data_IF_750633684688
#
_entry.id   IF_750633684688
#
_cell.length_a   1.000
_cell.length_b   1.000
_cell.length_c   1.000
_cell.angle_alpha   90.00
_cell.angle_beta   90.00
_cell.angle_gamma   90.00
#
_symmetry.space_group_name_H-M   'P 1'
#
loop_
_entity.id
_entity.type
_entity.pdbx_description
1 polymer ?
#
# COMPACT_ATOMS: atom_id res chain seq x y z
N UNK A 1 -2.99 9.42 6.31
CA UNK A 1 -3.74 8.63 5.96
C UNK A 1 -4.89 8.59 4.91
N UNK A 2 -4.14 7.72 4.26
CA UNK A 2 -4.84 8.22 2.71
C UNK A 2 -5.96 7.28 2.81
N UNK A 3 -7.04 6.74 2.27
CA UNK A 3 -8.17 5.84 1.77
C UNK A 3 -8.27 6.42 0.53
N UNK A 4 -8.22 5.27 -0.49
CA UNK A 4 -8.74 5.42 -1.75
C UNK A 4 -9.89 4.81 -1.51
N UNK A 5 -10.92 5.65 -2.74
CA UNK A 5 -12.41 4.87 -2.49
C UNK A 5 -12.01 4.05 -4.02
N UNK A 6 -12.68 2.92 -3.83
CA UNK A 6 -13.37 1.45 -4.31
C UNK A 6 -13.78 1.42 -5.88
N UNK A 7 -13.80 2.83 -6.48
CA UNK A 7 -14.48 3.38 -7.90
C UNK A 7 -13.90 2.19 -8.88
N UNK A 8 -12.99 1.34 -8.89
CA UNK A 8 -12.46 0.56 -9.67
C UNK A 8 -13.39 -0.96 -9.79
N UNK A 9 -13.47 -1.52 -8.44
CA UNK A 9 -14.17 -2.24 -8.55
C UNK A 9 -15.24 -2.29 -9.55
N UNK A 10 -15.41 -3.22 -10.81
CA UNK A 10 -16.39 -3.08 -11.75
C UNK A 10 -17.92 -3.13 -11.66
N UNK A 11 -17.76 -4.12 -10.35
CA UNK A 11 -19.67 -3.88 -10.06
C UNK A 11 -19.71 -3.48 -8.89
N UNK A 12 -18.90 -2.97 -8.40
CA UNK A 12 -19.52 -2.08 -6.86
C UNK A 12 -19.51 -0.23 -7.35
N UNK A 13 -21.02 0.12 -7.08
CA UNK A 13 -21.40 0.95 -6.73
C UNK A 13 -21.10 1.53 -5.77
N UNK A 14 -20.66 3.26 -5.83
CA UNK A 14 -20.02 4.05 -4.80
C UNK A 14 -21.08 4.67 -3.64
N UNK A 15 -21.02 3.65 -2.56
CA UNK A 15 -21.81 4.06 -1.50
C UNK A 15 -22.26 5.63 -0.76
N UNK A 16 -22.81 6.43 -1.42
CA UNK A 16 -23.14 7.29 -0.15
C UNK A 16 -23.41 7.42 1.13
N UNK A 17 -21.89 7.71 1.90
CA UNK A 17 -22.43 7.65 3.49
C UNK A 17 -23.01 8.36 4.41
N UNK A 18 -22.81 9.89 3.43
CA UNK A 18 -23.55 11.56 3.97
C UNK A 18 -23.87 12.15 2.64
N UNK A 19 -25.03 13.07 2.90
CA UNK A 19 -25.52 13.68 1.99
C UNK A 19 -25.26 15.48 2.75
N UNK A 20 -24.79 16.28 2.44
CA UNK A 20 -24.98 17.80 2.79
C UNK A 20 -25.23 18.70 2.00
N UNK A 21 -26.08 19.40 3.12
CA UNK A 21 -27.32 20.09 2.29
C UNK A 21 -26.51 20.92 1.63
N UNK A 22 -27.39 21.90 0.88
CA UNK A 22 -26.58 22.12 -0.23
C UNK A 22 -26.50 23.88 0.07
N UNK A 23 -25.21 24.25 -0.62
CA UNK A 23 -24.19 25.92 0.36
C UNK A 23 -24.23 25.76 1.09
N UNK A 24 -23.66 24.71 1.92
CA UNK A 24 -23.22 25.00 3.09
C UNK A 24 -21.62 24.50 3.25
N UNK A 25 -21.32 24.11 2.10
CA UNK A 25 -20.03 23.30 2.23
C UNK A 25 -19.58 23.45 0.55
N UNK A 26 -18.34 23.44 0.25
CA UNK A 26 -17.71 23.69 -1.17
C UNK A 26 -17.19 22.18 -1.38
N UNK A 27 -16.88 21.63 -2.73
CA UNK A 27 -16.49 20.49 -3.06
C UNK A 27 -14.90 20.52 -3.23
N UNK A 28 -14.76 19.37 -2.13
CA UNK A 28 -13.18 19.03 -1.82
C UNK A 28 -12.62 17.58 -2.06
N UNK A 29 -12.39 17.61 -3.13
CA UNK A 29 -11.90 15.97 -3.01
C UNK A 29 -11.25 15.40 -2.69
N UNK A 30 -9.89 16.57 -2.12
CA UNK A 30 -8.02 16.00 -1.51
C UNK A 30 -9.33 15.45 0.07
N UNK A 31 -10.36 15.91 0.99
CA UNK A 31 -10.42 15.29 1.64
C UNK A 31 -12.19 14.71 1.57
N UNK A 32 -12.31 14.07 0.39
CA UNK A 32 -13.55 13.50 0.57
C UNK A 32 -14.84 13.63 0.68
N UNK A 33 -15.06 15.15 -0.05
CA UNK A 33 -15.77 16.14 -0.31
C UNK A 33 -16.61 16.12 -1.54
N UNK A 34 -17.11 15.44 -2.23
CA UNK A 34 -17.39 14.98 -3.52
C UNK A 34 -18.43 15.73 -4.30
N UNK A 35 -18.59 16.44 -5.43
CA UNK A 35 -20.20 16.55 -5.62
C UNK A 35 -21.02 15.76 -6.64
N UNK A 36 -22.21 15.72 -6.26
CA UNK A 36 -23.03 14.12 -6.79
C UNK A 36 -24.42 14.92 -7.14
N UNK A 37 -24.98 13.86 -8.10
CA UNK A 37 -26.58 14.13 -8.42
C UNK A 37 -27.35 13.29 -7.24
N UNK A 38 -28.04 13.52 -6.38
CA UNK A 38 -29.11 12.99 -5.33
C UNK A 38 -30.02 13.43 -6.37
N UNK A 39 -31.02 12.77 -6.43
CA UNK A 39 -32.35 13.27 -6.29
C UNK A 39 -32.89 14.13 -7.37
N UNK A 40 -31.81 14.48 -8.90
CA UNK A 40 -31.73 15.29 -9.72
C UNK A 40 -31.42 16.42 -9.14
N UNK A 41 -30.28 16.81 -8.12
CA UNK A 41 -30.42 18.21 -7.59
C UNK A 41 -28.71 18.06 -6.91
N UNK A 42 -27.91 18.70 -7.28
CA UNK A 42 -26.29 18.83 -6.95
C UNK A 42 -26.35 19.06 -5.42
N UNK A 43 -25.41 17.97 -5.10
CA UNK A 43 -25.05 18.29 -3.40
C UNK A 43 -23.40 17.59 -3.48
N UNK A 44 -22.73 18.06 -1.93
CA UNK A 44 -22.01 17.59 -1.64
C UNK A 44 -22.19 16.04 -0.91
N UNK A 45 -21.64 14.99 -1.17
CA UNK A 45 -21.45 13.83 -0.78
C UNK A 45 -19.99 13.53 -0.14
N UNK A 46 -20.41 12.48 0.77
CA UNK A 46 -18.96 11.65 1.59
C UNK A 46 -19.32 10.19 1.18
N UNK A 47 -18.21 9.50 0.33
CA UNK A 47 -18.55 8.27 -0.21
C UNK A 47 -18.12 7.12 1.46
N UNK A 48 -18.62 5.62 1.16
CA UNK A 48 -17.65 4.75 2.42
C UNK A 48 -16.25 4.73 2.25
N UNK A 49 -15.99 4.98 2.44
CA UNK A 49 -13.80 4.11 2.46
C UNK A 49 -14.00 2.78 2.02
N UNK A 50 -13.45 2.39 1.38
CA UNK A 50 -12.89 0.47 1.96
C UNK A 50 -11.38 1.01 2.42
N UNK A 51 -12.14 -0.53 3.27
CA UNK A 51 -10.81 -0.72 4.10
C UNK A 51 -9.87 -1.32 3.96
N UNK A 52 -10.24 -2.20 2.98
CA UNK A 52 -8.66 -2.76 2.25
C UNK A 52 -7.70 -1.91 1.33
N UNK A 53 -8.24 -1.03 1.10
CA UNK A 53 -7.46 0.20 0.23
C UNK A 53 -7.16 1.42 1.54
N UNK A 54 -7.24 0.83 2.47
CA UNK A 54 -7.11 2.20 3.85
C UNK A 54 -5.04 1.88 3.48
N UNK A 55 -4.46 3.12 3.59
CA UNK A 55 -3.04 3.01 3.78
C UNK A 55 -2.43 4.15 4.78
N UNK A 56 -1.75 4.97 5.05
CA UNK A 56 -0.96 5.50 5.85
C UNK A 56 0.38 6.19 4.97
N UNK A 57 0.56 7.56 4.81
CA UNK A 57 1.60 7.78 3.92
C UNK A 57 2.36 8.80 5.57
N UNK A 58 3.65 8.58 5.49
CA UNK A 58 4.37 9.40 6.67
C UNK A 58 4.85 10.94 5.56
N UNK A 59 4.17 11.71 6.29
CA UNK A 59 4.84 13.42 5.46
C UNK A 59 5.80 14.02 6.46
N UNK A 60 7.05 14.30 6.25
CA UNK A 60 7.71 14.93 6.96
C UNK A 60 7.08 16.29 7.15
N UNK A 61 7.61 16.50 8.87
CA UNK A 61 6.55 17.73 9.70
C UNK A 61 6.80 18.87 9.02
N UNK A 62 8.16 19.43 8.53
CA UNK A 62 8.97 20.62 7.47
C UNK A 62 8.63 20.51 6.14
N UNK A 63 7.49 19.11 5.75
CA UNK A 63 7.12 19.41 4.28
C UNK A 63 6.70 20.86 3.51
N UNK A 64 7.07 20.86 2.63
CA UNK A 64 6.43 22.39 2.27
C UNK A 64 5.35 21.76 1.10
N UNK A 65 4.67 23.24 1.35
CA UNK A 65 3.12 23.08 1.33
C UNK A 65 2.25 22.05 1.84
N UNK A 66 3.19 21.45 3.02
CA UNK A 66 2.34 20.57 3.96
C UNK A 66 1.72 19.40 3.45
N UNK A 67 1.27 18.59 4.05
CA UNK A 67 0.50 17.44 3.81
C UNK A 67 -0.83 17.23 2.42
N UNK A 68 -1.21 18.48 2.20
CA UNK A 68 -1.87 18.42 0.69
C UNK A 68 -0.82 18.38 -0.56
N UNK A 69 0.60 18.95 -0.50
CA UNK A 69 1.53 19.35 -1.37
C UNK A 69 1.98 17.71 -1.45
N UNK A 70 2.32 17.51 -0.33
CA UNK A 70 3.04 15.59 -0.03
C UNK A 70 1.91 14.99 -1.17
N UNK A 71 0.79 14.83 -1.12
CA UNK A 71 -0.56 14.08 -1.23
C UNK A 71 -0.17 14.22 -2.95
N UNK A 72 -0.61 15.20 -3.01
CA UNK A 72 -0.38 16.20 -4.10
C UNK A 72 0.59 15.53 -5.14
N UNK A 73 1.62 15.57 -4.99
CA UNK A 73 3.10 14.92 -5.48
C UNK A 73 3.29 14.02 -5.46
N UNK A 74 3.24 12.97 -4.67
CA UNK A 74 3.56 11.83 -4.21
C UNK A 74 2.95 10.41 -4.53
N UNK A 75 1.16 10.75 -4.28
CA UNK A 75 0.15 9.94 -3.99
C UNK A 75 -0.75 10.14 -4.86
N UNK A 76 -1.39 11.18 -5.49
CA UNK A 76 -2.31 11.30 -6.61
C UNK A 76 -2.39 10.98 -7.86
N UNK A 77 -0.47 10.70 -8.40
CA UNK A 77 -0.23 10.29 -9.61
C UNK A 77 -0.64 9.03 -9.80
N UNK A 78 -0.45 8.21 -8.87
CA UNK A 78 -0.63 6.60 -8.57
C UNK A 78 -2.16 6.32 -7.97
N UNK A 79 -2.42 6.97 -7.44
CA UNK A 79 -4.15 6.69 -7.36
C UNK A 79 -4.69 8.02 -6.81
N UNK A 80 -5.10 8.60 -8.25
CA UNK A 80 -6.16 10.15 -8.33
C UNK A 80 -7.38 10.31 -7.74
N UNK A 81 -7.99 9.09 -7.17
CA UNK A 81 -9.29 8.93 -6.71
C UNK A 81 -8.78 8.95 -4.94
N UNK A 82 -7.92 8.85 -4.65
CA UNK A 82 -7.37 8.84 -3.31
C UNK A 82 -7.65 10.34 -2.34
N UNK A 83 -8.18 9.97 -1.21
CA UNK A 83 -7.77 11.57 -0.64
C UNK A 83 -7.46 11.13 0.95
N UNK A 84 -7.54 12.24 1.76
CA UNK A 84 -7.38 12.60 3.04
C UNK A 84 -8.25 12.27 4.29
N UNK A 85 -8.10 11.79 5.14
CA UNK A 85 -9.24 11.75 6.23
C UNK A 85 -8.26 12.70 7.27
N UNK A 86 -8.57 13.84 7.42
CA UNK A 86 -7.62 14.89 8.35
C UNK A 86 -7.95 14.18 9.98
N UNK A 87 -9.03 14.15 10.67
CA UNK A 87 -9.17 13.70 11.54
C UNK A 87 -8.57 12.22 12.19
N UNK A 88 -7.54 11.59 10.57
CA UNK A 88 -6.72 10.65 11.21
C UNK A 88 -5.16 10.70 11.25
N UNK A 89 -4.63 12.09 11.20
CA UNK A 89 -3.67 12.72 10.95
C UNK A 89 -3.13 12.56 12.25
N UNK A 90 -2.02 12.16 12.79
CA UNK A 90 -1.32 11.84 13.51
C UNK A 90 -0.04 12.84 13.55
N UNK A 91 0.42 13.34 14.53
CA UNK A 91 2.22 13.66 14.63
C UNK A 91 2.70 12.87 15.95
N UNK A 92 3.74 12.39 15.00
CA UNK A 92 4.87 11.29 15.88
C UNK A 92 6.03 11.71 15.55
N UNK A 93 6.66 10.85 16.34
CA UNK A 93 8.33 10.15 16.05
C UNK A 93 8.02 9.07 15.39
N UNK A 94 8.77 8.49 14.42
CA UNK A 94 8.98 7.36 13.63
C UNK A 94 10.51 7.15 13.94
N UNK A 95 10.44 5.88 15.26
CA UNK A 95 12.17 5.46 14.79
C UNK A 95 12.16 4.11 13.66
N UNK A 96 13.16 4.17 12.79
CA UNK A 96 13.64 3.53 12.16
C UNK A 96 14.48 2.16 12.69
N UNK A 97 13.84 1.26 13.48
CA UNK A 97 14.36 0.39 14.07
C UNK A 97 15.20 -0.89 13.31
N UNK A 98 15.26 -0.69 12.03
CA UNK A 98 16.08 -0.75 11.08
C UNK A 98 17.51 -0.69 10.95
N UNK A 99 17.34 0.35 10.82
CA UNK A 99 18.65 1.65 10.69
C UNK A 99 19.49 1.50 11.72
N UNK A 100 19.15 1.42 13.29
CA UNK A 100 19.78 1.45 14.16
C UNK A 100 20.12 -0.38 14.73
N UNK A 101 19.53 -1.06 14.26
CA UNK A 101 19.46 -2.61 15.11
C UNK A 101 20.17 -3.61 13.47
N UNK A 102 19.97 -3.13 12.77
CA UNK A 102 20.13 -4.32 11.21
C UNK A 102 21.71 -4.03 11.03
N UNK A 103 22.10 -5.24 11.36
CA UNK A 103 23.55 -5.68 11.18
C UNK A 103 23.38 -6.76 9.34
N UNK A 104 23.65 -5.81 8.43
CA UNK A 104 23.64 -6.64 7.43
C UNK A 104 24.62 -7.98 7.27
N UNK A 105 24.10 -8.94 6.76
CA UNK A 105 25.11 -10.15 6.32
C UNK A 105 25.76 -10.32 5.78
N UNK A 106 27.10 -10.10 5.70
CA UNK A 106 27.95 -11.00 4.40
C UNK A 106 27.50 -11.13 3.43
N UNK A 107 27.50 -10.57 2.24
CA UNK A 107 26.84 -12.12 1.26
C UNK A 107 27.94 -12.84 0.94
N UNK A 108 27.37 -14.04 0.46
CA UNK A 108 27.95 -15.15 0.50
C UNK A 108 28.55 -15.08 -1.20
N UNK A 109 29.96 -15.22 -1.31
CA UNK A 109 30.91 -15.36 -2.27
C UNK A 109 30.33 -16.56 -3.30
N UNK A 110 30.18 -15.92 -4.92
CA UNK A 110 29.80 -16.85 -5.95
C UNK A 110 30.69 -18.55 -5.57
N UNK A 111 31.90 -18.17 -5.20
CA UNK A 111 32.46 -19.49 -5.02
C UNK A 111 31.88 -20.48 -4.31
N UNK A 112 31.47 -19.87 -2.70
CA UNK A 112 30.65 -20.60 -1.33
C UNK A 112 29.45 -20.76 -2.13
N UNK A 113 28.90 -20.00 -3.10
CA UNK A 113 27.50 -20.62 -3.36
C UNK A 113 27.51 -22.04 -4.69
N UNK A 114 28.78 -21.88 -5.51
CA UNK A 114 28.72 -22.87 -6.61
C UNK A 114 29.31 -23.73 -5.88
N UNK A 115 30.39 -24.01 -4.89
CA UNK A 115 30.67 -25.21 -3.81
C UNK A 115 29.34 -25.56 -3.30
N UNK A 116 28.71 -25.27 -2.44
CA UNK A 116 27.04 -25.38 -2.18
C UNK A 116 25.74 -26.36 -3.27
N UNK A 117 26.19 -25.70 -4.19
CA UNK A 117 25.36 -26.41 -5.27
C UNK A 117 26.07 -27.65 -5.53
N UNK A 118 27.48 -27.66 -5.83
CA UNK A 118 27.89 -28.83 -6.10
C UNK A 118 27.92 -30.28 -4.92
N UNK A 119 27.52 -29.86 -3.97
CA UNK A 119 27.47 -30.53 -2.48
C UNK A 119 26.30 -31.16 -2.63
N UNK A 120 25.28 -30.44 -2.84
CA UNK A 120 23.66 -30.73 -3.25
C UNK A 120 23.68 -31.52 -4.33
N UNK A 121 24.63 -31.38 -5.76
CA UNK A 121 24.12 -32.56 -6.85
C UNK A 121 24.68 -33.60 -6.32
N UNK A 122 26.06 -33.58 -5.82
CA UNK A 122 26.30 -34.64 -5.56
C UNK A 122 26.14 -35.73 -4.68
N UNK A 123 25.26 -35.12 -3.93
CA UNK A 123 24.20 -35.83 -2.61
C UNK A 123 22.80 -36.56 -3.41
N UNK A 124 22.47 -35.92 -3.92
CA UNK A 124 21.13 -35.92 -5.08
C UNK A 124 21.72 -36.84 -6.14
N UNK A 125 22.81 -37.54 -6.91
CA UNK A 125 23.60 -38.26 -7.65
C UNK A 125 23.63 -39.44 -6.36
N UNK A 126 24.08 -39.36 -5.64
CA UNK A 126 23.72 -40.67 -4.69
C UNK A 126 22.51 -41.37 -3.93
N UNK A 127 21.68 -40.66 -3.39
CA UNK A 127 20.56 -40.88 -3.46
C UNK A 127 19.37 -41.50 -4.83
N UNK A 128 19.69 -41.16 -5.69
CA UNK A 128 19.36 -41.86 -7.22
C UNK A 128 20.23 -42.78 -7.56
N UNK A 129 21.71 -42.92 -7.20
CA UNK A 129 22.20 -44.25 -7.30
C UNK A 129 21.52 -45.40 -6.44
N UNK A 130 21.43 -44.62 -5.62
CA UNK A 130 20.65 -45.49 -4.40
C UNK A 130 19.33 -46.48 -4.67
N UNK A 131 18.41 -45.58 -5.06
CA UNK A 131 16.91 -46.38 -5.21
C UNK A 131 17.09 -46.87 -6.62
N UNK A 132 17.91 -46.78 -7.22
CA UNK A 132 18.18 -47.63 -8.74
C UNK A 132 19.03 -48.61 -7.93
N UNK A 133 19.91 -48.96 -7.35
CA UNK A 133 20.80 -50.55 -6.99
C UNK A 133 19.56 -51.26 -5.79
N UNK A 134 18.61 -50.45 -5.18
CA UNK A 134 18.07 -50.81 -4.24
C UNK A 134 16.86 -51.13 -4.51
N UNK A 135 16.53 -50.94 -6.08
CA UNK A 135 14.73 -51.75 -6.85
C UNK A 135 15.59 -52.84 -7.72
N UNK A 136 16.65 -53.90 -7.57
CA UNK A 136 16.72 -54.96 -7.67
C UNK A 136 16.86 -56.24 -6.70
N UNK A 137 15.55 -56.29 -6.44
CA UNK A 137 15.23 -57.57 -5.49
C UNK A 137 13.79 -58.35 -6.41
#
# INVERSE_FOLDING_TARGET
>A
ILKAVSWRVETAAPVIAKVHKPGKLKPDPLHGLFEATVDGKSAIVEYETDADLRDTEQVPLLEDGGIEAFIRREVLPYTPDAWIKPDATKIGYEVSFTRHFYKPQPLRTLEEIAADIAAVEKEAEGLLDGLLKGGRM
#
